data_IF_551300239977
#
_entry.id   IF_551300239977
#
_cell.length_a   1.000
_cell.length_b   1.000
_cell.length_c   1.000
_cell.angle_alpha   90.00
_cell.angle_beta   90.00
_cell.angle_gamma   90.00
#
_symmetry.space_group_name_H-M   'P 1'
#
loop_
_entity.id
_entity.type
_entity.pdbx_description
1 polymer ?
#
# COMPACT_ATOMS: atom_id res chain seq x y z
N UNK A 1 -7.25 -6.33 -11.66
CA UNK A 1 -6.82 -4.97 -11.08
C UNK A 1 -7.71 -4.31 -10.99
N UNK A 2 -7.37 -3.73 -9.67
CA UNK A 2 -7.94 -2.89 -9.25
C UNK A 2 -7.39 -1.27 -8.35
N UNK A 3 -8.31 -0.35 -8.53
CA UNK A 3 -7.61 1.17 -8.06
C UNK A 3 -8.05 1.65 -7.44
N UNK A 4 -6.81 1.97 -6.12
CA UNK A 4 -7.70 2.75 -5.05
C UNK A 4 -7.59 4.05 -5.06
N UNK A 5 -8.41 4.93 -4.84
CA UNK A 5 -7.65 6.58 -4.72
C UNK A 5 -7.97 7.17 -3.08
N UNK A 6 -6.81 7.48 -2.63
CA UNK A 6 -6.93 7.78 -1.41
C UNK A 6 -6.92 9.14 -1.42
N UNK A 7 -7.64 10.06 -0.89
CA UNK A 7 -7.70 11.64 -0.58
C UNK A 7 -8.36 11.92 0.66
N UNK A 8 -7.85 12.91 0.79
CA UNK A 8 -7.79 13.57 2.08
C UNK A 8 -7.31 13.72 3.06
N UNK A 9 -6.48 12.18 3.12
CA UNK A 9 -5.64 12.39 3.97
C UNK A 9 -3.99 13.45 4.46
N UNK A 10 -3.74 13.21 3.30
CA UNK A 10 -2.25 14.10 2.47
C UNK A 10 -3.30 15.44 1.85
N UNK A 11 -2.21 16.22 1.66
CA UNK A 11 -1.74 17.40 0.45
C UNK A 11 -2.02 17.00 -1.28
N UNK A 12 -1.66 15.98 -1.14
CA UNK A 12 -1.59 15.25 -2.05
C UNK A 12 -2.44 14.10 -2.26
N UNK A 13 -2.61 13.45 -3.64
CA UNK A 13 -3.67 12.57 -4.13
C UNK A 13 -2.78 11.06 -4.04
N UNK A 14 -3.23 10.21 -3.23
CA UNK A 14 -2.38 8.77 -3.55
C UNK A 14 -3.13 8.08 -4.19
N UNK A 15 -2.66 7.25 -5.46
CA UNK A 15 -3.28 6.17 -6.18
C UNK A 15 -3.01 4.60 -6.02
N UNK A 16 -3.22 3.73 -5.35
CA UNK A 16 -2.65 2.59 -5.15
C UNK A 16 -3.21 1.50 -6.47
N UNK A 17 -2.43 0.95 -7.20
CA UNK A 17 -2.70 -0.33 -8.10
C UNK A 17 -2.48 -1.11 -7.41
N UNK A 18 -3.50 -2.64 -7.48
CA UNK A 18 -3.49 -3.87 -7.16
C UNK A 18 -3.60 -4.85 -8.79
N UNK A 19 -2.65 -5.59 -8.69
CA UNK A 19 -3.13 -6.14 -9.74
C UNK A 19 -2.81 -7.86 -9.44
N UNK A 20 -3.27 -9.21 -9.92
CA UNK A 20 -2.80 -10.28 -9.89
C UNK A 20 -0.87 -10.72 -10.78
N UNK A 21 -0.89 -11.04 -10.21
CA UNK A 21 0.96 -10.67 -10.85
C UNK A 21 1.87 -12.61 -10.97
N UNK A 22 0.57 -13.55 -10.66
CA UNK A 22 0.85 -14.98 -11.18
C UNK A 22 0.86 -15.61 -9.48
N UNK A 23 1.75 -16.75 -9.37
CA UNK A 23 1.54 -17.51 -8.34
C UNK A 23 3.27 -17.88 -7.64
N UNK A 24 3.20 -17.99 -6.52
CA UNK A 24 4.36 -18.21 -6.22
C UNK A 24 5.04 -19.45 -5.95
N UNK A 25 6.51 -20.13 -5.45
CA UNK A 25 6.99 -21.14 -5.85
C UNK A 25 6.25 -22.11 -4.54
N UNK A 26 5.76 -21.65 -3.22
CA UNK A 26 4.92 -21.81 -2.30
C UNK A 26 3.71 -22.45 -2.26
N UNK A 27 3.33 -21.59 -3.71
CA UNK A 27 1.65 -21.64 -3.94
C UNK A 27 0.64 -20.78 -3.55
N UNK A 28 1.29 -19.65 -3.24
CA UNK A 28 0.62 -18.19 -2.52
C UNK A 28 0.30 -17.70 -4.19
N UNK A 29 -1.13 -16.82 -4.03
CA UNK A 29 -1.18 -16.01 -4.94
C UNK A 29 -0.21 -14.79 -5.05
N UNK A 30 0.47 -14.56 -5.87
CA UNK A 30 1.43 -13.62 -6.39
C UNK A 30 0.69 -11.67 -6.79
N UNK A 31 0.98 -11.05 -6.45
CA UNK A 31 -0.15 -9.36 -6.66
C UNK A 31 0.80 -8.47 -6.63
N UNK A 32 0.98 -7.44 -7.70
CA UNK A 32 1.82 -6.04 -7.97
C UNK A 32 0.83 -5.34 -7.37
N UNK A 33 1.75 -4.13 -7.21
CA UNK A 33 1.35 -2.81 -6.71
C UNK A 33 1.95 -1.82 -6.98
N UNK A 34 1.42 -0.56 -7.55
CA UNK A 34 1.94 0.73 -7.83
C UNK A 34 1.53 1.94 -6.88
N UNK A 35 2.41 2.26 -6.24
CA UNK A 35 1.73 3.32 -5.49
C UNK A 35 2.14 4.82 -5.62
N UNK A 36 1.17 5.43 -6.53
CA UNK A 36 1.41 6.98 -6.78
C UNK A 36 1.01 8.38 -5.85
N UNK A 37 2.12 9.34 -6.06
CA UNK A 37 2.05 10.21 -5.50
C UNK A 37 1.52 11.48 -5.95
N UNK A 38 0.13 12.13 -6.26
CA UNK A 38 0.20 12.83 -7.88
C UNK A 38 0.38 12.11 -8.89
N UNK A 39 0.43 12.17 -9.87
CA UNK A 39 1.09 11.93 -10.86
C UNK A 39 2.52 10.88 -11.01
N UNK A 40 3.12 10.69 -9.63
CA UNK A 40 4.71 10.51 -9.21
C UNK A 40 4.17 9.11 -9.03
N UNK A 41 4.83 8.00 -9.63
CA UNK A 41 5.30 6.82 -8.55
C UNK A 41 6.55 6.28 -7.86
N UNK A 42 6.46 6.54 -6.56
CA UNK A 42 7.02 6.07 -5.54
C UNK A 42 7.16 4.84 -5.13
N UNK A 43 6.22 3.86 -5.11
CA UNK A 43 6.98 2.64 -4.73
C UNK A 43 6.04 1.68 -6.04
N UNK A 44 6.30 0.42 -6.40
CA UNK A 44 6.32 -0.43 -7.80
C UNK A 44 7.07 -2.07 -7.04
N UNK A 45 6.30 -2.74 -7.16
CA UNK A 45 6.76 -4.44 -6.86
C UNK A 45 5.43 -5.65 -7.73
N UNK A 46 6.17 -6.66 -7.26
CA UNK A 46 5.49 -7.85 -7.84
C UNK A 46 5.50 -8.92 -6.86
N UNK A 47 6.23 -8.68 -5.32
CA UNK A 47 6.32 -9.70 -4.96
C UNK A 47 5.25 -10.18 -3.33
N UNK A 48 4.47 -9.32 -3.45
CA UNK A 48 3.23 -9.45 -2.47
C UNK A 48 2.48 -10.60 -2.69
N UNK A 49 2.65 -11.82 -1.84
CA UNK A 49 2.46 -12.91 -1.72
C UNK A 49 0.98 -13.18 -0.61
N UNK A 50 -0.03 -13.47 -0.57
CA UNK A 50 -1.43 -13.83 0.02
C UNK A 50 -1.58 -15.50 -0.63
N UNK A 51 -2.18 -15.70 0.88
CA UNK A 51 -3.15 -16.72 1.05
C UNK A 51 -4.13 -17.20 -0.30
N UNK A 52 -4.54 -18.09 -0.70
CA UNK A 52 -5.38 -18.02 -1.89
C UNK A 52 -6.82 -17.88 -1.05
N UNK A 53 -7.73 -16.99 -2.63
CA UNK A 53 -8.85 -15.92 -2.13
C UNK A 53 -9.02 -15.67 -1.50
N UNK A 54 -7.78 -13.94 -1.39
CA UNK A 54 -7.65 -13.50 -0.41
C UNK A 54 -8.08 -12.04 -1.88
N UNK A 55 -9.67 -11.07 -0.92
CA UNK A 55 -9.77 -10.46 -2.31
C UNK A 55 -8.70 -9.07 -2.65
N UNK A 56 -9.25 -8.61 -3.69
CA UNK A 56 -8.15 -7.09 -4.01
C UNK A 56 -7.62 -6.13 -2.67
N UNK A 57 -9.35 -5.83 -2.46
CA UNK A 57 -9.41 -4.86 -1.14
C UNK A 57 -8.28 -5.36 -0.06
N UNK A 58 -8.21 -6.31 0.15
CA UNK A 58 -7.25 -7.00 1.54
C UNK A 58 -6.24 -6.52 1.02
N UNK A 59 -5.73 -7.31 -0.30
CA UNK A 59 -4.28 -7.10 -0.89
C UNK A 59 -3.77 -5.55 -0.79
N UNK A 60 -5.00 -4.57 -0.97
CA UNK A 60 -4.34 -3.25 -1.12
C UNK A 60 -4.19 -3.02 0.09
N UNK A 61 -4.89 -3.23 1.25
CA UNK A 61 -5.03 -2.31 2.91
C UNK A 61 -3.70 -3.38 3.00
N UNK A 62 -3.51 -4.70 2.77
CA UNK A 62 -2.28 -4.94 3.64
C UNK A 62 -0.62 -4.30 2.79
N UNK A 63 -1.16 -4.54 1.20
CA UNK A 63 -0.04 -3.69 0.46
C UNK A 63 0.30 -2.44 1.42
N UNK A 64 -0.60 -1.35 1.41
CA UNK A 64 -0.89 0.05 2.33
C UNK A 64 0.25 -0.01 3.60
N UNK A 65 -0.02 -1.07 4.14
CA UNK A 65 0.38 -0.88 6.04
C UNK A 65 1.69 -1.02 5.34
N UNK A 66 2.79 -1.71 4.57
CA UNK A 66 3.57 -2.30 4.86
C UNK A 66 4.47 -1.02 4.33
N UNK A 67 3.89 0.38 2.69
CA UNK A 67 4.30 1.02 2.27
C UNK A 67 4.49 2.25 3.09
N UNK A 68 3.37 2.35 4.35
CA UNK A 68 3.16 3.42 5.42
C UNK A 68 4.43 3.10 6.00
N UNK A 69 4.84 1.73 6.28
CA UNK A 69 6.13 2.16 7.62
C UNK A 69 7.06 3.17 7.82
N UNK A 70 7.43 3.19 8.94
CA UNK A 70 8.80 4.61 8.88
C UNK A 70 9.67 3.78 10.09
N UNK A 71 10.86 4.44 9.77
CA UNK A 71 12.20 3.96 10.47
C UNK A 71 11.15 3.78 12.66
N UNK A 72 11.52 2.75 12.79
CA UNK A 72 11.09 2.61 14.41
C UNK A 72 9.89 1.42 14.19
N UNK A 73 9.15 1.32 13.35
CA UNK A 73 7.90 0.55 13.00
C UNK A 73 8.53 -0.74 12.71
N UNK A 74 9.35 -1.09 12.27
CA UNK A 74 10.19 -2.36 11.44
C UNK A 74 11.84 -2.28 11.84
N UNK A 75 12.20 -3.64 11.22
CA UNK A 75 13.77 -3.67 11.52
C UNK A 75 14.53 -2.59 10.09
N UNK A 76 15.35 -1.68 10.42
CA UNK A 76 15.78 -0.77 9.52
C UNK A 76 16.36 -1.28 8.28
N UNK A 77 16.60 -3.01 8.03
CA UNK A 77 16.98 -3.71 6.81
C UNK A 77 15.78 -3.67 5.78
N UNK A 78 14.50 -3.62 6.38
CA UNK A 78 13.28 -3.36 5.73
C UNK A 78 13.35 -1.98 4.44
N UNK A 79 14.30 -0.81 5.15
CA UNK A 79 14.16 0.59 4.28
C UNK A 79 15.72 0.54 4.01
N UNK A 80 16.77 -0.93 3.50
CA UNK A 80 17.67 -0.44 3.11
C UNK A 80 17.85 -0.28 1.63
N UNK A 81 16.74 -0.85 0.89
CA UNK A 81 16.73 -0.67 -0.68
C UNK A 81 16.26 0.27 -0.93
N UNK A 82 15.85 1.40 -0.03
CA UNK A 82 14.78 2.87 -0.54
C UNK A 82 15.37 3.65 -0.71
N UNK A 83 15.17 4.28 -2.00
CA UNK A 83 15.48 5.57 -3.04
C UNK A 83 15.85 6.52 -1.92
N UNK A 84 16.32 7.73 -2.12
CA UNK A 84 15.89 9.13 -1.49
C UNK A 84 14.52 9.46 -1.61
N UNK A 85 13.81 9.46 -3.12
CA UNK A 85 12.30 9.71 -2.93
C UNK A 85 11.40 9.35 -2.34
N UNK A 86 11.63 7.76 -2.09
CA UNK A 86 10.85 7.13 -1.37
C UNK A 86 10.65 7.85 0.51
N UNK A 87 11.85 7.73 0.57
CA UNK A 87 12.36 7.85 2.57
C UNK A 87 11.74 9.23 2.35
N UNK A 88 12.09 10.48 1.37
CA UNK A 88 11.43 11.75 1.65
C UNK A 88 9.70 11.50 1.54
N UNK A 89 9.70 10.86 1.15
CA UNK A 89 7.85 10.45 0.35
C UNK A 89 7.75 9.80 2.06
N UNK A 90 8.12 8.96 2.91
CA UNK A 90 7.70 8.17 3.94
C UNK A 90 7.73 9.00 5.03
N UNK A 91 8.97 10.25 5.27
CA UNK A 91 9.06 11.19 5.69
C UNK A 91 7.99 11.92 5.92
N UNK A 92 7.33 12.69 4.76
CA UNK A 92 6.06 13.36 4.63
C UNK A 92 4.36 12.92 4.60
N UNK A 93 4.62 11.84 4.14
CA UNK A 93 3.41 11.37 4.07
C UNK A 93 2.64 9.79 4.95
N UNK A 94 3.96 9.21 4.84
CA UNK A 94 3.56 7.60 5.24
C UNK A 94 2.57 7.28 6.87
N UNK A 95 2.99 8.46 7.84
CA UNK A 95 2.35 8.14 9.08
C UNK A 95 0.59 9.10 8.75
N UNK A 96 0.56 9.82 7.65
CA UNK A 96 -0.82 10.33 7.66
C UNK A 96 -1.91 9.84 6.74
N UNK A 97 -1.08 9.13 5.46
CA UNK A 97 -1.57 8.08 4.69
C UNK A 97 -1.96 6.58 5.31
N UNK A 98 -1.48 6.46 6.46
CA UNK A 98 -2.00 4.88 6.74
C UNK A 98 -3.00 5.07 8.11
N UNK A 99 -3.54 6.44 8.29
CA UNK A 99 -4.88 6.94 9.11
C UNK A 99 -5.85 6.10 8.24
N UNK A 100 -5.97 5.90 7.10
CA UNK A 100 -7.12 6.03 5.69
C UNK A 100 -7.38 4.31 6.57
N UNK A 101 -6.57 3.20 6.94
CA UNK A 101 -6.45 2.41 7.74
C UNK A 101 -7.52 1.85 8.86
N UNK A 102 -7.72 2.65 9.90
CA UNK A 102 -7.98 3.30 10.67
C UNK A 102 -9.53 3.48 10.90
N UNK A 103 -10.91 3.33 11.98
CA UNK A 103 -11.66 3.94 11.52
C UNK A 103 -11.69 5.31 12.53
N UNK A 104 -13.02 6.08 13.02
CA UNK A 104 -13.06 7.29 14.19
C UNK A 104 -12.50 7.03 15.09
N UNK A 105 -12.55 5.89 15.39
CA UNK A 105 -11.89 5.81 16.53
C UNK A 105 -10.41 5.28 17.02
N UNK A 106 -9.99 5.06 16.16
CA UNK A 106 -8.33 4.46 16.03
C UNK A 106 -8.18 2.86 15.88
N UNK A 107 -9.25 2.06 15.89
CA UNK A 107 -9.67 0.85 15.91
C UNK A 107 -9.00 0.63 14.09
N UNK A 108 -8.16 -0.55 13.76
CA UNK A 108 -7.51 -1.37 12.90
C UNK A 108 -8.66 -1.47 12.12
N UNK A 109 -9.32 -1.14 11.06
CA UNK A 109 -10.06 -1.59 10.01
C UNK A 109 -9.82 -2.41 8.74
N UNK A 110 -8.45 -2.37 8.68
CA UNK A 110 -7.40 -2.44 7.17
C UNK A 110 -8.71 -2.82 6.21
N UNK A 111 -9.26 -1.72 5.78
CA UNK A 111 -10.54 -1.72 4.79
C UNK A 111 -10.05 -1.03 4.06
N UNK A 112 -9.80 -0.67 2.54
CA UNK A 112 -9.65 0.31 1.09
C UNK A 112 -10.76 0.04 0.70
N UNK A 113 -11.89 -0.62 0.45
CA UNK A 113 -13.15 -0.75 -0.54
C UNK A 113 -13.81 0.49 -0.56
N UNK A 114 -14.01 1.35 0.57
CA UNK A 114 -14.46 2.84 0.02
C UNK A 114 -13.73 3.96 -0.77
N UNK A 115 -12.30 3.43 -1.17
CA UNK A 115 -11.45 4.43 -2.28
C UNK A 115 -11.28 3.57 -3.25
N UNK A 116 -12.00 2.41 -3.53
CA UNK A 116 -12.08 1.61 -4.69
C UNK A 116 -12.88 2.18 -5.75
N UNK A 117 -12.25 2.41 -7.28
CA UNK A 117 -12.99 2.93 -8.05
C UNK A 117 -13.22 1.92 -9.07
N UNK A 118 -14.31 2.13 -8.85
CA UNK A 118 -14.98 0.94 -10.57
C UNK A 118 -14.85 1.33 -11.84
N UNK A 119 -14.06 0.64 -12.92
CA UNK A 119 -13.65 0.98 -14.08
C UNK A 119 -15.46 0.62 -14.59
#
# INVERSE_FOLDING_TARGET
MSTFVIEKFTPEIHTLIIAPAGVCPDMRERWSYELFCDDRLIFAGSDLGSPSGVTEDEVAAHALLWLTLQPGDTDEEYFADYTPDQRAWCAENAETLSMCLYDENGSDVMDLSPYRVED
#
